data_IF_494764572493
#
_entry.id   IF_494764572493
#
_cell.length_a   1.000
_cell.length_b   1.000
_cell.length_c   1.000
_cell.angle_alpha   90.00
_cell.angle_beta   90.00
_cell.angle_gamma   90.00
#
_symmetry.space_group_name_H-M   'P 1'
#
loop_
_entity.id
_entity.type
_entity.pdbx_description
1 polymer ?
#
# COMPACT_ATOMS: atom_id res chain seq x y z
N UNK A 1 42.29 -62.20 -4.58
CA UNK A 1 41.44 -62.38 -5.46
C UNK A 1 39.73 -61.72 -5.66
N UNK A 2 40.13 -61.14 -6.68
CA UNK A 2 39.12 -59.85 -7.63
C UNK A 2 37.24 -60.03 -7.07
N UNK A 3 36.66 -58.87 -6.79
CA UNK A 3 35.84 -58.53 -7.16
C UNK A 3 35.38 -57.31 -7.72
N UNK A 4 34.54 -56.85 -8.73
CA UNK A 4 34.87 -55.91 -8.87
C UNK A 4 33.51 -55.32 -9.28
N UNK A 5 33.94 -53.75 -9.16
CA UNK A 5 32.80 -52.35 -8.61
C UNK A 5 31.45 -52.31 -10.00
N UNK A 6 30.20 -51.41 -9.78
CA UNK A 6 30.27 -50.19 -8.83
C UNK A 6 28.43 -50.32 -9.00
N UNK A 7 27.71 -49.46 -8.15
CA UNK A 7 26.05 -49.07 -8.54
C UNK A 7 26.43 -47.79 -7.45
N UNK A 8 25.69 -46.71 -8.73
CA UNK A 8 25.66 -44.96 -8.05
C UNK A 8 24.58 -44.83 -6.64
N UNK A 9 24.85 -44.30 -6.50
CA UNK A 9 24.18 -42.99 -5.48
C UNK A 9 24.35 -41.79 -5.26
N UNK A 10 24.02 -40.64 -5.86
CA UNK A 10 24.76 -38.91 -5.96
C UNK A 10 23.53 -38.69 -5.99
N UNK A 11 23.29 -38.56 -4.42
CA UNK A 11 22.66 -37.36 -4.02
C UNK A 11 22.85 -36.32 -3.52
N UNK A 12 22.16 -35.65 -5.02
CA UNK A 12 22.21 -34.39 -4.81
C UNK A 12 21.27 -33.70 -4.60
N UNK A 13 21.21 -33.60 -2.65
CA UNK A 13 20.04 -32.55 -1.84
C UNK A 13 20.45 -31.00 -2.27
N UNK A 14 19.46 -30.12 -3.32
CA UNK A 14 19.66 -28.97 -3.48
C UNK A 14 19.43 -27.82 -2.28
N UNK A 15 20.33 -26.90 -1.95
CA UNK A 15 19.88 -25.90 -0.85
C UNK A 15 19.34 -25.08 -2.03
N UNK A 16 17.57 -25.33 -1.77
CA UNK A 16 16.88 -24.58 -2.23
C UNK A 16 16.59 -23.31 -1.16
N UNK A 17 17.53 -22.70 -0.84
CA UNK A 17 17.24 -20.76 -0.21
C UNK A 17 16.61 -20.29 -1.23
N UNK A 18 15.69 -20.23 -0.66
CA UNK A 18 14.02 -19.48 -1.46
C UNK A 18 13.04 -18.66 -0.65
N UNK A 19 14.33 -17.81 -0.54
CA UNK A 19 13.43 -16.07 0.15
C UNK A 19 11.86 -16.01 1.33
N UNK A 20 12.17 -16.55 2.41
CA UNK A 20 10.88 -16.31 3.04
C UNK A 20 11.34 -14.98 3.59
N UNK A 21 11.78 -13.73 2.78
CA UNK A 21 12.28 -12.70 3.21
C UNK A 21 11.93 -11.72 2.26
N UNK A 22 10.28 -11.21 1.57
CA UNK A 22 10.26 -10.26 0.85
C UNK A 22 8.72 -9.76 1.73
N UNK A 23 8.80 -9.40 2.78
CA UNK A 23 7.01 -9.39 3.47
C UNK A 23 7.96 -8.33 4.45
N UNK A 24 9.05 -7.73 4.32
CA UNK A 24 9.70 -7.25 5.12
C UNK A 24 9.47 -5.66 4.42
N UNK A 25 8.73 -4.83 5.20
CA UNK A 25 9.56 -3.36 5.33
C UNK A 25 9.79 -2.81 3.69
N UNK A 26 8.47 -2.84 2.82
CA UNK A 26 8.97 -1.72 1.66
C UNK A 26 9.09 -0.58 2.52
N UNK A 27 10.16 0.12 1.89
CA UNK A 27 10.34 1.51 2.48
C UNK A 27 9.06 2.28 2.31
N UNK A 28 8.62 3.29 2.68
CA UNK A 28 8.34 4.61 2.72
C UNK A 28 7.97 5.22 1.53
N UNK A 29 7.37 5.62 0.84
CA UNK A 29 7.35 6.54 -0.39
C UNK A 29 7.71 8.22 0.22
N UNK A 30 8.46 8.85 -0.31
CA UNK A 30 7.86 10.72 0.53
C UNK A 30 6.87 11.04 -0.21
N UNK A 31 6.36 11.93 0.52
CA UNK A 31 5.34 12.21 0.66
C UNK A 31 4.66 12.78 -0.50
N UNK A 32 5.57 13.46 -0.99
CA UNK A 32 5.45 14.40 -2.70
C UNK A 32 5.08 13.30 -3.21
N UNK A 33 5.86 12.27 -3.65
CA UNK A 33 5.88 11.28 -4.32
C UNK A 33 4.33 10.20 -4.65
N UNK A 34 4.21 10.15 -3.02
CA UNK A 34 2.83 9.85 -2.86
C UNK A 34 1.55 10.78 -3.50
N UNK A 35 1.94 11.82 -2.63
CA UNK A 35 0.87 12.92 -3.35
C UNK A 35 0.70 13.23 -4.86
N UNK A 36 1.82 12.77 -6.04
CA UNK A 36 1.61 13.06 -7.14
C UNK A 36 0.99 11.57 -7.99
N UNK A 37 1.31 10.72 -6.63
CA UNK A 37 0.26 9.50 -7.41
C UNK A 37 -1.31 9.80 -6.88
N UNK A 38 -1.67 9.77 -5.24
CA UNK A 38 -2.94 9.98 -4.95
C UNK A 38 -3.48 11.23 -5.58
N UNK A 39 -3.23 11.98 -5.76
CA UNK A 39 -3.97 13.62 -6.18
C UNK A 39 -3.88 13.84 -8.00
N UNK A 40 -4.12 12.81 -8.60
CA UNK A 40 -4.33 12.38 -9.87
C UNK A 40 -5.46 13.26 -10.57
N UNK A 41 -6.51 13.86 -9.80
CA UNK A 41 -7.69 14.08 -9.98
C UNK A 41 -8.59 13.07 -10.29
N UNK A 42 -8.47 11.89 -10.12
CA UNK A 42 -9.33 10.72 -10.63
C UNK A 42 -10.00 9.93 -9.22
N UNK A 43 -11.00 9.64 -9.47
CA UNK A 43 -11.51 7.91 -8.27
C UNK A 43 -10.74 6.99 -7.94
N UNK A 44 -10.02 7.14 -7.18
CA UNK A 44 -9.41 6.05 -6.16
C UNK A 44 -10.54 5.24 -5.65
N UNK A 45 -10.43 3.60 -5.73
CA UNK A 45 -10.60 2.88 -4.92
C UNK A 45 -10.13 2.95 -3.30
N UNK A 46 -10.78 2.91 -2.27
CA UNK A 46 -10.31 3.17 -0.77
C UNK A 46 -10.70 2.01 0.08
N UNK A 47 -9.80 0.87 0.26
CA UNK A 47 -10.51 -0.26 1.23
C UNK A 47 -9.95 0.26 3.15
N UNK A 48 -10.93 0.67 3.74
CA UNK A 48 -10.99 1.40 4.99
C UNK A 48 -10.47 -0.18 5.61
N UNK A 49 -9.96 0.13 7.59
CA UNK A 49 -9.81 -0.76 8.31
C UNK A 49 -11.00 -1.25 8.68
N UNK A 50 -12.02 -1.17 8.22
CA UNK A 50 -13.51 -1.34 9.12
C UNK A 50 -14.15 -1.96 7.95
N UNK A 51 -13.09 -2.83 6.87
CA UNK A 51 -13.87 -3.29 6.09
C UNK A 51 -14.70 -2.72 4.68
N UNK A 52 -14.84 -1.31 4.47
CA UNK A 52 -15.34 -0.81 3.94
C UNK A 52 -14.90 -0.62 2.18
N UNK A 53 -15.17 -0.57 1.83
CA UNK A 53 -14.42 0.24 0.35
C UNK A 53 -15.25 1.98 -0.15
N UNK A 54 -14.54 2.70 -0.25
CA UNK A 54 -14.78 4.09 -0.45
C UNK A 54 -14.07 4.80 -1.83
N UNK A 55 -14.83 5.65 -2.90
CA UNK A 55 -14.32 6.05 -3.62
C UNK A 55 -13.41 7.66 -3.24
N UNK A 56 -12.37 7.88 -3.39
CA UNK A 56 -11.64 8.90 -3.11
C UNK A 56 -11.44 9.60 -4.34
N UNK A 57 -11.37 11.24 -4.65
CA UNK A 57 -10.56 12.16 -5.86
C UNK A 57 -10.31 13.08 -5.33
N UNK A 58 -8.35 12.97 -5.16
CA UNK A 58 -7.46 13.82 -4.86
C UNK A 58 -7.37 14.81 -6.26
N UNK A 59 -7.09 15.79 -5.36
CA UNK A 59 -6.49 16.84 -6.55
C UNK A 59 -5.72 17.40 -6.52
N UNK A 60 -4.55 18.09 -7.47
CA UNK A 60 -3.19 18.31 -7.18
C UNK A 60 -3.25 20.21 -6.55
N UNK A 61 -4.59 20.68 -6.18
CA UNK A 61 -4.92 21.88 -5.56
C UNK A 61 -5.07 21.39 -3.86
N UNK A 62 -4.75 20.73 -3.50
CA UNK A 62 -5.04 20.20 -2.16
C UNK A 62 -6.56 19.92 -1.84
N UNK A 63 -7.31 20.20 -2.41
CA UNK A 63 -8.83 19.59 -2.26
C UNK A 63 -8.99 17.96 -3.05
N UNK A 64 -10.39 17.19 -2.34
CA UNK A 64 -11.27 16.25 -2.87
C UNK A 64 -12.17 15.84 -2.36
N UNK A 65 -12.51 14.74 -2.44
CA UNK A 65 -13.80 14.30 -1.75
C UNK A 65 -13.91 12.82 -1.87
N UNK A 66 -14.93 12.40 -1.07
CA UNK A 66 -15.17 10.83 -0.48
C UNK A 66 -16.51 10.69 -1.10
N UNK A 67 -16.56 9.38 -1.78
CA UNK A 67 -18.24 9.09 -2.25
C UNK A 67 -18.34 7.79 -1.49
N UNK A 68 -18.98 7.51 -0.39
CA UNK A 68 -19.59 6.29 0.12
C UNK A 68 -20.88 5.58 -0.48
N UNK A 69 -21.41 5.00 0.34
CA UNK A 69 -22.69 4.49 0.13
C UNK A 69 -23.97 5.26 0.52
N UNK A 70 -23.51 6.35 1.30
CA UNK A 70 -24.75 7.41 1.23
C UNK A 70 -24.79 8.35 -0.10
N UNK A 71 -26.24 8.91 -0.17
CA UNK A 71 -26.60 9.50 -1.79
C UNK A 71 -25.51 10.68 -1.51
N UNK A 72 -24.82 11.47 -0.50
CA UNK A 72 -23.64 12.48 -1.19
C UNK A 72 -22.45 12.23 -0.74
N UNK A 73 -22.00 13.32 -2.02
CA UNK A 73 -20.39 13.17 -1.54
C UNK A 73 -19.96 14.19 -0.71
N UNK A 74 -19.17 13.93 0.19
CA UNK A 74 -18.25 14.33 1.29
C UNK A 74 -17.11 15.50 0.32
N UNK A 75 -16.80 16.60 0.98
CA UNK A 75 -15.52 17.24 0.93
C UNK A 75 -15.05 17.00 1.80
N UNK A 76 -13.43 16.69 1.20
CA UNK A 76 -12.04 16.85 1.83
C UNK A 76 -10.68 17.84 1.24
N UNK A 77 -9.99 18.13 2.28
CA UNK A 77 -9.03 18.98 1.92
C UNK A 77 -8.00 17.83 2.04
N UNK A 78 -6.49 18.13 1.31
CA UNK A 78 -5.57 17.27 1.82
C UNK A 78 -3.87 18.22 2.00
N UNK A 79 -2.90 17.58 2.42
CA UNK A 79 -1.87 18.23 2.80
C UNK A 79 -0.52 17.67 2.96
N UNK A 80 0.74 17.70 2.64
CA UNK A 80 1.36 17.59 3.13
C UNK A 80 2.35 17.85 4.52
N UNK A 81 2.49 17.10 5.23
CA UNK A 81 2.35 17.35 6.43
C UNK A 81 4.11 16.51 6.96
N UNK A 82 4.88 17.24 6.92
CA UNK A 82 5.95 15.87 7.47
C UNK A 82 6.52 15.34 6.09
N UNK A 83 6.18 13.68 6.67
CA UNK A 83 6.68 12.60 5.79
C UNK A 83 5.31 12.10 5.95
N UNK A 84 4.09 12.61 5.96
CA UNK A 84 2.93 12.11 5.94
C UNK A 84 1.95 12.89 5.00
N UNK A 85 0.68 12.51 4.26
CA UNK A 85 0.11 13.13 3.67
C UNK A 85 -1.18 12.93 5.06
N UNK A 86 -1.94 14.38 5.30
CA UNK A 86 -3.09 14.64 5.52
C UNK A 86 -4.29 14.70 4.75
N UNK A 87 -5.93 14.11 5.20
CA UNK A 87 -6.56 14.51 4.47
C UNK A 87 -7.45 14.49 5.62
N UNK A 88 -8.17 16.07 5.34
CA UNK A 88 -9.27 16.69 6.56
C UNK A 88 -10.50 16.56 6.06
N UNK A 89 -11.10 16.18 6.60
CA UNK A 89 -13.13 16.58 6.14
C UNK A 89 -13.94 16.45 7.35
N UNK A 90 -14.65 17.04 7.17
CA UNK A 90 -16.14 16.61 8.38
C UNK A 90 -15.96 15.20 9.42
N UNK A 91 -15.64 14.66 8.93
CA UNK A 91 -15.05 13.34 9.72
C UNK A 91 -14.00 12.49 10.20
N UNK A 92 -13.08 14.51 10.51
CA UNK A 92 -11.88 14.22 11.07
C UNK A 92 -10.79 14.74 9.94
N UNK A 93 -9.13 14.18 10.57
CA UNK A 93 -8.72 13.91 10.32
C UNK A 93 -7.44 13.29 10.26
N UNK A 94 -7.15 12.16 8.62
CA UNK A 94 -5.85 11.35 8.92
C UNK A 94 -4.94 11.07 8.32
N UNK A 95 -3.54 11.62 8.92
CA UNK A 95 -2.20 11.67 9.14
C UNK A 95 -1.48 10.24 8.37
N UNK A 96 -1.45 9.78 6.87
CA UNK A 96 -1.02 8.93 6.90
C UNK A 96 0.51 8.64 5.69
N UNK A 97 1.76 7.41 5.66
CA UNK A 97 2.57 7.35 5.32
C UNK A 97 2.05 6.12 4.26
N UNK A 98 2.69 6.31 3.01
CA UNK A 98 2.93 5.60 1.90
C UNK A 98 3.52 4.66 1.67
N UNK A 99 3.51 3.14 1.37
CA UNK A 99 4.18 2.40 0.89
C UNK A 99 3.60 1.75 -0.64
N UNK A 100 4.02 1.67 -1.38
CA UNK A 100 3.62 0.72 -2.95
C UNK A 100 2.62 -0.20 -2.35
N UNK A 101 1.93 -1.00 -2.82
CA UNK A 101 1.04 -1.55 -2.96
C UNK A 101 0.57 -2.43 -4.63
N UNK A 102 0.22 -3.93 -4.69
CA UNK A 102 -0.20 -4.22 -6.20
C UNK A 102 -1.67 -3.31 -6.02
N UNK A 103 -1.53 -2.55 -7.67
CA UNK A 103 -2.33 -1.60 -8.44
C UNK A 103 -2.69 -0.63 -6.86
N UNK A 104 -1.71 -0.01 -6.07
CA UNK A 104 -1.83 1.28 -5.58
C UNK A 104 -1.33 1.67 -4.81
N UNK A 105 -1.95 2.34 -3.40
CA UNK A 105 -0.94 2.74 -2.53
C UNK A 105 -1.44 2.03 -1.41
N UNK A 106 -0.55 1.66 -0.20
CA UNK A 106 -0.77 1.36 1.43
C UNK A 106 -0.70 2.37 2.14
N UNK A 107 -1.63 3.17 2.91
CA UNK A 107 -1.31 3.72 3.86
C UNK A 107 -1.38 3.48 5.41
N UNK A 108 -0.62 4.05 6.23
CA UNK A 108 -0.37 3.79 7.30
C UNK A 108 -0.15 4.78 8.59
N UNK A 109 -1.04 4.35 9.56
CA UNK A 109 -0.93 5.43 10.56
C UNK A 109 0.15 5.23 11.66
N UNK A 110 1.28 5.79 12.13
CA UNK A 110 1.88 4.94 12.85
C UNK A 110 2.50 3.37 12.32
N UNK A 111 2.57 2.64 12.73
CA UNK A 111 3.00 1.04 12.61
C UNK A 111 1.38 0.52 12.33
N UNK A 112 0.36 1.12 12.29
CA UNK A 112 -0.91 0.53 11.35
C UNK A 112 -1.52 0.55 9.92
N UNK A 113 -1.71 -0.46 9.65
CA UNK A 113 -2.36 -0.13 8.43
C UNK A 113 -3.58 0.48 8.33
N UNK A 114 -3.86 1.56 7.71
CA UNK A 114 -5.29 2.22 7.54
C UNK A 114 -6.09 2.04 5.98
N UNK A 115 -6.03 3.64 5.56
CA UNK A 115 -6.57 3.38 3.87
C UNK A 115 -5.73 2.69 3.32
N UNK A 116 -5.77 1.29 2.15
CA UNK A 116 -5.35 1.23 0.74
C UNK A 116 -5.94 1.50 -0.19
N UNK A 117 -5.55 2.33 -0.66
CA UNK A 117 -5.75 3.03 -2.38
C UNK A 117 -5.26 1.73 -3.38
N UNK A 118 -6.93 1.78 -3.93
CA UNK A 118 -6.22 0.85 -5.46
C UNK A 118 -6.84 1.25 -6.65
N UNK A 119 -6.63 0.75 -7.97
CA UNK A 119 -7.37 0.66 -9.42
C UNK A 119 -7.09 -0.11 -10.21
#
# INVERSE_FOLDING_TARGET
MKINVPLVAASIAILTGGAAFAAQDQAFLSPQRAAAVLADGRPWSADTPDGKTLKFTLKKDGTGSIRGPMPFTLSVSWSVKGDQICIAGKMGTRCLRFREAPGGLQGWDGDKPDLKFSR
#
